data_IF_656564916719
#
_entry.id   IF_656564916719
#
_cell.length_a   1.000
_cell.length_b   1.000
_cell.length_c   1.000
_cell.angle_alpha   90.00
_cell.angle_beta   90.00
_cell.angle_gamma   90.00
#
_symmetry.space_group_name_H-M   'P 1'
#
loop_
_entity.id
_entity.type
_entity.pdbx_description
1 polymer ?
#
# COMPACT_ATOMS: atom_id res chain seq x y z
N UNK A 1 -15.79 25.88 -9.29
CA UNK A 1 -14.74 24.99 -10.27
C UNK A 1 -14.10 24.16 -9.92
N UNK A 2 -12.67 25.02 -8.93
CA UNK A 2 -11.68 24.29 -8.35
C UNK A 2 -11.96 23.56 -7.18
N UNK A 3 -12.93 23.66 -6.52
CA UNK A 3 -13.22 22.84 -5.15
C UNK A 3 -13.99 21.47 -4.74
N UNK A 4 -14.24 21.16 -6.58
CA UNK A 4 -15.10 20.13 -6.59
C UNK A 4 -14.07 19.29 -7.40
N UNK A 5 -12.99 19.04 -7.76
CA UNK A 5 -12.10 18.45 -8.69
C UNK A 5 -10.77 18.43 -8.58
N UNK A 6 -10.35 19.81 -8.23
CA UNK A 6 -9.14 19.49 -7.52
C UNK A 6 -8.37 18.99 -6.06
N UNK A 7 -7.77 17.79 -6.34
CA UNK A 7 -7.42 17.42 -5.20
C UNK A 7 -6.08 18.00 -4.10
N UNK A 8 -5.14 18.19 -5.20
CA UNK A 8 -4.01 18.46 -4.86
C UNK A 8 -3.37 19.66 -5.48
N UNK A 9 -2.89 21.07 -4.82
CA UNK A 9 -2.12 21.81 -6.22
C UNK A 9 -0.38 22.07 -4.96
N UNK A 10 0.63 21.96 -6.32
CA UNK A 10 1.83 22.50 -5.22
C UNK A 10 2.02 23.21 -6.97
N UNK A 11 3.12 24.39 -6.04
CA UNK A 11 4.01 25.52 -6.52
C UNK A 11 5.44 25.38 -5.78
N UNK A 12 6.42 25.35 -6.98
CA UNK A 12 7.88 25.05 -6.70
C UNK A 12 8.29 26.36 -7.19
N UNK A 13 8.93 26.76 -6.40
CA UNK A 13 9.98 28.07 -7.18
C UNK A 13 11.39 28.36 -6.22
N UNK A 14 12.53 27.50 -6.69
CA UNK A 14 13.19 27.68 -5.66
C UNK A 14 14.71 27.95 -7.07
N UNK A 15 16.03 28.30 -6.87
CA UNK A 15 16.81 28.31 -7.52
C UNK A 15 17.26 27.12 -8.64
N UNK A 16 16.94 25.67 -8.32
CA UNK A 16 17.25 24.46 -9.00
C UNK A 16 15.40 24.20 -9.32
N UNK A 17 14.40 24.40 -8.53
CA UNK A 17 13.70 23.76 -9.07
C UNK A 17 12.05 24.94 -9.58
N UNK A 18 11.86 24.18 -10.24
CA UNK A 18 11.15 25.41 -11.19
C UNK A 18 10.10 24.46 -11.32
N UNK A 19 8.50 24.24 -10.92
CA UNK A 19 7.63 23.47 -11.41
C UNK A 19 6.21 23.51 -10.45
N UNK A 20 5.00 23.19 -11.35
CA UNK A 20 3.72 23.58 -10.57
C UNK A 20 3.41 22.20 -10.75
N UNK A 21 2.45 21.82 -10.11
CA UNK A 21 1.60 20.60 -10.32
C UNK A 21 -0.04 20.59 -9.80
N UNK A 22 -0.59 19.96 -10.45
CA UNK A 22 -2.65 19.84 -10.24
C UNK A 22 -2.70 18.51 -10.07
N UNK A 23 -3.31 18.20 -9.13
CA UNK A 23 -3.80 16.85 -9.14
C UNK A 23 -5.47 16.63 -9.50
N UNK A 24 -6.06 15.82 -10.17
CA UNK A 24 -7.81 15.74 -10.10
C UNK A 24 -7.66 14.20 -10.06
N UNK A 25 -8.70 14.03 -8.80
CA UNK A 25 -9.15 12.80 -8.48
C UNK A 25 -10.53 12.33 -9.15
N UNK A 26 -10.77 11.11 -9.68
CA UNK A 26 -12.24 10.53 -10.27
C UNK A 26 -12.91 9.62 -8.84
N UNK A 27 -12.38 9.71 -7.64
CA UNK A 27 -12.59 9.13 -6.64
C UNK A 27 -12.51 7.23 -6.87
N UNK A 28 -12.07 6.80 -8.34
CA UNK A 28 -12.11 5.79 -8.47
C UNK A 28 -10.69 5.44 -8.42
N UNK A 29 -10.05 5.99 -7.74
CA UNK A 29 -8.70 5.83 -7.31
C UNK A 29 -7.31 5.94 -9.02
N UNK A 30 -7.83 6.67 -9.84
CA UNK A 30 -7.36 7.04 -10.31
C UNK A 30 -7.13 8.74 -10.68
N UNK A 31 -5.66 8.80 -10.83
CA UNK A 31 -5.39 9.97 -10.13
C UNK A 31 -5.06 10.92 -11.77
N UNK A 32 -5.13 11.96 -11.90
CA UNK A 32 -4.94 12.85 -13.02
C UNK A 32 -3.71 13.95 -12.98
N UNK A 33 -2.17 14.16 -12.80
CA UNK A 33 -1.77 14.57 -12.57
C UNK A 33 -1.22 15.96 -13.51
N UNK A 34 -1.64 16.96 -13.79
CA UNK A 34 -1.20 17.72 -14.70
C UNK A 34 0.70 19.15 -13.83
N UNK A 35 1.28 18.25 -14.41
CA UNK A 35 2.43 18.80 -14.07
C UNK A 35 3.21 19.46 -15.21
N UNK A 36 3.39 20.84 -14.70
CA UNK A 36 4.21 22.11 -15.56
C UNK A 36 5.71 22.39 -14.69
N UNK A 37 6.85 21.78 -15.86
CA UNK A 37 7.87 21.83 -15.26
C UNK A 37 8.99 22.82 -16.45
N UNK A 38 9.46 23.96 -15.79
CA UNK A 38 10.37 24.50 -16.32
C UNK A 38 11.76 24.05 -15.82
N UNK A 39 12.29 23.59 -14.58
CA UNK A 39 13.35 23.51 -14.16
C UNK A 39 12.92 22.42 -12.93
N UNK A 40 13.64 20.61 -12.87
CA UNK A 40 13.41 19.94 -12.16
C UNK A 40 14.43 19.06 -11.84
N UNK A 41 14.93 18.79 -10.76
CA UNK A 41 16.28 18.23 -10.38
C UNK A 41 16.06 16.81 -10.52
N UNK A 42 15.09 16.30 -9.82
CA UNK A 42 14.70 15.35 -9.27
C UNK A 42 13.46 14.52 -11.06
N UNK A 43 13.26 13.62 -11.27
CA UNK A 43 13.02 13.12 -12.08
C UNK A 43 12.63 12.19 -12.62
N UNK A 44 12.92 11.21 -11.79
CA UNK A 44 12.66 9.90 -11.01
C UNK A 44 13.08 9.36 -10.25
N UNK A 45 12.28 8.27 -9.31
CA UNK A 45 13.08 7.97 -7.91
C UNK A 45 13.61 5.98 -8.59
N UNK A 46 12.84 5.45 -9.26
CA UNK A 46 13.98 3.95 -9.55
C UNK A 46 13.58 4.10 -11.71
N UNK A 47 14.37 3.37 -12.01
CA UNK A 47 14.54 3.10 -13.46
C UNK A 47 13.19 2.66 -13.86
N UNK A 48 12.60 1.69 -13.53
CA UNK A 48 11.09 1.28 -13.48
C UNK A 48 10.37 2.44 -13.60
N UNK A 49 10.43 3.73 -13.14
CA UNK A 49 9.65 4.87 -13.16
C UNK A 49 9.76 6.37 -13.84
N UNK A 50 11.31 6.07 -14.94
CA UNK A 50 11.92 6.87 -15.17
C UNK A 50 11.89 7.28 -17.17
N UNK A 51 11.05 6.61 -17.37
CA UNK A 51 9.80 6.79 -18.72
C UNK A 51 9.36 8.01 -19.34
N UNK A 52 9.47 8.71 -20.09
CA UNK A 52 8.57 9.92 -20.23
C UNK A 52 8.30 9.70 -21.80
N UNK A 53 7.12 9.63 -22.03
CA UNK A 53 6.99 9.32 -24.01
C UNK A 53 6.36 11.12 -24.04
N UNK A 54 6.74 11.19 -25.32
CA UNK A 54 6.80 12.89 -26.00
C UNK A 54 5.28 12.59 -26.68
N UNK A 55 4.23 13.25 -26.50
CA UNK A 55 2.73 13.20 -27.46
C UNK A 55 2.69 13.99 -27.94
N UNK A 56 4.38 14.66 -28.70
CA UNK A 56 3.35 15.90 -30.13
C UNK A 56 2.98 15.09 -31.15
N UNK A 57 4.53 14.05 -31.32
CA UNK A 57 3.70 13.95 -32.06
C UNK A 57 2.13 13.19 -32.55
N UNK A 58 1.42 12.24 -31.23
CA UNK A 58 0.61 12.10 -31.67
C UNK A 58 -0.61 13.21 -31.46
N UNK A 59 -0.49 14.52 -30.81
CA UNK A 59 -1.25 15.57 -30.61
C UNK A 59 -1.51 15.92 -32.13
N UNK A 60 -0.19 16.25 -33.15
CA UNK A 60 -0.84 16.74 -33.77
C UNK A 60 -1.61 15.61 -35.12
N UNK A 61 -1.39 14.32 -35.25
CA UNK A 61 -2.43 13.28 -35.51
C UNK A 61 -3.70 13.90 -35.56
N UNK A 62 -4.13 13.99 -34.09
CA UNK A 62 -5.41 14.11 -33.57
C UNK A 62 -5.85 15.31 -33.63
N UNK A 63 -5.41 16.66 -33.81
CA UNK A 63 -5.85 17.81 -34.23
C UNK A 63 -5.90 18.04 -36.08
N UNK A 64 -5.45 17.14 -37.00
CA UNK A 64 -5.17 16.80 -38.98
C UNK A 64 -6.74 16.07 -38.22
N UNK A 65 -8.35 16.45 -38.34
CA UNK A 65 -9.54 15.72 -38.03
C UNK A 65 -9.57 14.48 -38.64
N UNK A 66 -9.28 13.91 -39.61
CA UNK A 66 -8.96 12.51 -40.42
C UNK A 66 -8.04 11.74 -40.28
N UNK A 67 -7.38 11.84 -39.22
CA UNK A 67 -6.69 10.14 -39.16
C UNK A 67 -6.63 8.90 -38.18
N UNK A 68 -7.35 8.18 -38.82
CA UNK A 68 -7.35 6.85 -37.73
C UNK A 68 -5.95 6.75 -37.74
N UNK A 69 -5.73 5.85 -36.63
CA UNK A 69 -4.46 5.33 -36.57
C UNK A 69 -4.38 3.78 -36.78
N UNK A 70 -3.78 2.96 -37.54
CA UNK A 70 -3.67 2.17 -38.38
C UNK A 70 -2.23 1.59 -38.02
N UNK A 71 -1.97 0.24 -37.85
CA UNK A 71 -0.98 -0.45 -37.95
C UNK A 71 0.31 -0.19 -39.01
N UNK A 72 -0.68 0.45 -40.32
CA UNK A 72 0.42 1.06 -41.80
C UNK A 72 0.75 2.41 -41.19
N UNK A 73 -0.22 2.88 -40.63
CA UNK A 73 -0.29 4.30 -40.67
C UNK A 73 -0.16 4.63 -38.71
N UNK A 74 1.04 5.23 -38.46
CA UNK A 74 0.90 5.31 -36.99
C UNK A 74 1.92 6.74 -36.85
N UNK A 75 2.39 7.76 -35.91
CA UNK A 75 3.25 8.53 -36.09
C UNK A 75 4.29 7.73 -35.31
N UNK A 76 5.57 8.19 -35.88
CA UNK A 76 6.86 7.99 -34.90
C UNK A 76 6.57 8.89 -33.26
N UNK A 77 6.57 7.93 -32.65
CA UNK A 77 6.78 8.29 -30.93
C UNK A 77 8.38 7.54 -30.41
N UNK A 78 8.82 9.03 -29.62
CA UNK A 78 9.59 9.28 -28.87
C UNK A 78 9.71 8.95 -27.24
N UNK A 79 10.25 8.09 -26.72
CA UNK A 79 10.55 7.84 -25.37
C UNK A 79 11.88 8.21 -25.10
N UNK A 80 12.07 9.04 -23.85
CA UNK A 80 12.87 8.73 -23.16
C UNK A 80 13.20 8.51 -22.27
N UNK A 81 14.30 7.79 -21.57
CA UNK A 81 14.75 7.27 -20.07
C UNK A 81 15.63 8.66 -19.16
N UNK A 82 14.78 9.30 -18.13
CA UNK A 82 15.18 9.77 -17.05
C UNK A 82 16.40 9.45 -16.36
N UNK A 83 16.46 8.10 -15.93
CA UNK A 83 17.22 7.01 -15.41
C UNK A 83 18.71 7.38 -16.58
N UNK A 84 19.48 7.50 -17.70
CA UNK A 84 19.93 7.69 -18.15
C UNK A 84 20.18 6.91 -19.55
N UNK A 85 20.86 5.55 -19.58
CA UNK A 85 20.16 4.52 -20.44
C UNK A 85 18.55 3.77 -20.61
N UNK A 86 18.17 4.31 -22.12
CA UNK A 86 16.86 3.73 -21.97
C UNK A 86 16.52 2.00 -21.92
N UNK A 87 17.97 1.11 -23.07
CA UNK A 87 18.02 0.15 -23.04
C UNK A 87 18.41 -0.42 -21.13
N UNK A 88 19.13 -0.36 -20.73
CA UNK A 88 19.25 -0.78 -19.23
C UNK A 88 18.12 -0.71 -18.48
N UNK A 89 16.96 0.76 -18.25
CA UNK A 89 16.18 1.21 -17.69
C UNK A 89 14.88 -0.21 -18.42
N UNK A 90 14.81 -0.07 -19.57
CA UNK A 90 13.70 -1.38 -20.81
C UNK A 90 13.90 -2.52 -20.06
N UNK A 91 15.20 -3.11 -19.75
CA UNK A 91 15.80 -4.23 -19.44
C UNK A 91 15.26 -4.42 -17.69
N UNK A 92 15.68 -3.19 -16.72
CA UNK A 92 14.88 -3.56 -15.19
C UNK A 92 13.15 -3.57 -15.66
N UNK A 93 12.75 -3.25 -16.45
CA UNK A 93 11.02 -2.88 -16.58
C UNK A 93 10.72 -4.49 -16.78
N UNK A 94 11.48 -5.09 -17.99
CA UNK A 94 11.21 -6.38 -18.42
C UNK A 94 11.05 -7.68 -17.46
N UNK A 95 12.64 -7.30 -16.72
CA UNK A 95 13.16 -8.41 -15.60
C UNK A 95 13.05 -8.27 -14.27
N UNK A 96 11.65 -7.07 -14.48
CA UNK A 96 11.20 -6.83 -12.45
C UNK A 96 12.19 -6.18 -12.01
N UNK A 97 13.47 -5.71 -11.93
CA UNK A 97 14.24 -5.39 -11.28
C UNK A 97 14.61 -3.98 -10.89
N UNK A 98 14.72 -3.35 -9.42
CA UNK A 98 14.88 -2.57 -8.60
C UNK A 98 16.37 -1.54 -8.77
N UNK A 99 16.22 -0.55 -9.54
CA UNK A 99 17.66 0.15 -9.52
C UNK A 99 17.99 1.54 -9.91
N UNK A 100 18.74 1.93 -9.09
CA UNK A 100 18.71 3.84 -9.00
C UNK A 100 20.09 4.26 -9.28
N UNK A 101 20.54 5.32 -10.00
CA UNK A 101 21.44 5.97 -9.58
C UNK A 101 21.98 6.95 -9.07
N UNK A 102 20.64 7.45 -8.30
CA UNK A 102 20.92 8.78 -7.73
C UNK A 102 20.27 8.65 -6.74
N UNK A 103 20.58 7.20 -5.46
CA UNK A 103 20.28 7.41 -4.18
C UNK A 103 20.10 8.72 -3.19
N UNK A 104 21.38 9.60 -3.24
CA UNK A 104 20.93 10.73 -2.58
C UNK A 104 19.74 11.71 -3.32
N UNK A 105 18.77 11.31 -4.35
CA UNK A 105 17.81 12.36 -4.61
C UNK A 105 16.60 11.42 -3.81
N UNK A 106 16.42 10.66 -3.45
CA UNK A 106 15.68 10.03 -3.13
C UNK A 106 14.81 10.21 -1.72
N UNK A 107 13.78 10.61 -1.44
CA UNK A 107 13.21 11.45 -0.44
C UNK A 107 12.59 10.18 0.14
N UNK A 108 11.55 10.69 1.41
CA UNK A 108 11.27 9.35 2.18
C UNK A 108 10.09 8.53 1.62
N UNK A 109 9.36 9.35 0.75
CA UNK A 109 8.70 8.50 -0.26
C UNK A 109 9.38 7.02 -0.54
N UNK A 110 10.50 7.42 -1.26
CA UNK A 110 10.76 6.08 -2.30
C UNK A 110 10.91 5.00 -1.31
N UNK A 111 11.10 5.31 0.25
CA UNK A 111 10.79 3.66 1.00
C UNK A 111 9.40 3.36 0.75
N UNK A 112 8.20 4.13 0.31
CA UNK A 112 7.09 3.68 0.68
C UNK A 112 7.15 2.46 -0.66
N UNK A 113 7.84 3.58 -2.16
CA UNK A 113 7.59 3.02 -3.22
C UNK A 113 8.52 1.71 -3.90
N UNK A 114 9.38 1.74 -3.03
CA UNK A 114 10.40 0.74 -2.89
C UNK A 114 9.60 -0.98 -2.29
N UNK A 115 8.97 -0.78 -1.00
CA UNK A 115 7.99 -1.71 -0.65
C UNK A 115 6.68 -2.44 -1.87
N UNK A 116 6.51 -1.02 -2.10
CA UNK A 116 5.38 -1.69 -3.63
C UNK A 116 5.80 -2.46 -4.47
N UNK A 117 6.98 -1.70 -4.80
CA UNK A 117 7.77 -2.66 -5.78
C UNK A 117 8.57 -4.14 -5.38
N UNK A 118 8.61 -4.20 -4.45
CA UNK A 118 9.08 -5.67 -3.81
C UNK A 118 7.46 -6.86 -3.59
N UNK A 119 6.46 -6.01 -3.44
CA UNK A 119 5.14 -6.55 -3.17
C UNK A 119 4.57 -6.94 -4.52
N UNK A 120 5.21 -6.12 -5.71
CA UNK A 120 4.60 -6.53 -7.14
C UNK A 120 5.98 -7.35 -8.07
N UNK A 121 6.79 -8.22 -6.96
CA UNK A 121 7.41 -9.24 -7.40
C UNK A 121 8.73 -8.49 -8.27
N UNK A 122 9.18 -7.25 -8.14
CA UNK A 122 9.90 -6.64 -8.78
C UNK A 122 11.41 -6.71 -7.69
N UNK A 123 12.52 -7.47 -7.61
CA UNK A 123 13.98 -7.98 -7.08
C UNK A 123 14.67 -6.88 -7.39
N UNK A 124 16.00 -6.51 -6.42
CA UNK A 124 16.74 -6.08 -6.47
C UNK A 124 17.70 -6.02 -7.72
N UNK A 125 18.27 -5.58 -8.22
CA UNK A 125 19.21 -5.98 -9.17
C UNK A 125 20.79 -6.09 -8.81
N UNK A 126 21.41 -5.44 -7.77
CA UNK A 126 22.31 -5.86 -7.31
C UNK A 126 21.76 -6.12 -5.43
N UNK A 127 21.95 -6.89 -4.51
CA UNK A 127 21.98 -7.74 -3.18
C UNK A 127 23.15 -6.61 -2.31
N UNK A 128 24.26 -6.51 -2.82
CA UNK A 128 25.19 -5.82 -1.91
C UNK A 128 24.84 -4.17 -1.78
N UNK A 129 24.47 -3.70 -2.87
CA UNK A 129 23.76 -1.95 -3.33
C UNK A 129 22.57 -1.94 -2.97
N UNK A 130 21.20 -2.92 -2.55
CA UNK A 130 20.41 -2.67 -2.09
C UNK A 130 20.18 -2.67 -0.34
N UNK A 131 21.30 -3.67 0.16
CA UNK A 131 21.49 -3.08 1.55
C UNK A 131 21.84 -1.63 1.98
N UNK A 132 22.70 -1.14 1.16
CA UNK A 132 22.98 0.21 1.09
C UNK A 132 21.70 1.05 1.48
N UNK A 133 21.46 0.60 -0.21
CA UNK A 133 20.10 1.69 -0.61
C UNK A 133 18.72 2.27 0.79
N UNK A 134 18.72 0.40 1.05
CA UNK A 134 17.13 0.18 2.06
C UNK A 134 17.93 1.07 3.54
N UNK A 135 19.20 1.15 4.01
CA UNK A 135 19.43 2.02 4.95
C UNK A 135 19.39 3.82 4.88
N UNK A 136 19.48 4.10 3.52
CA UNK A 136 19.37 5.22 3.34
C UNK A 136 17.98 5.92 2.86
N UNK A 137 17.14 5.05 2.14
CA UNK A 137 15.47 5.21 2.54
C UNK A 137 14.70 5.23 3.84
N UNK A 138 15.32 4.38 4.67
CA UNK A 138 15.15 4.52 6.00
C UNK A 138 15.48 5.69 7.15
N UNK A 139 16.53 5.99 7.05
CA UNK A 139 17.21 7.08 7.17
C UNK A 139 16.18 8.40 6.85
N UNK A 140 16.11 8.78 5.40
CA UNK A 140 15.33 9.82 4.96
C UNK A 140 13.97 10.01 5.08
N UNK A 141 13.11 8.49 4.82
CA UNK A 141 11.96 8.51 5.69
C UNK A 141 11.62 9.11 7.31
N UNK A 142 12.67 8.75 8.38
CA UNK A 142 12.11 9.62 9.80
C UNK A 142 13.20 10.59 9.64
N UNK A 143 13.82 11.07 8.75
CA UNK A 143 14.05 12.73 8.39
C UNK A 143 13.17 13.91 7.93
N UNK A 144 12.37 13.10 6.94
CA UNK A 144 11.31 13.80 6.27
C UNK A 144 10.16 13.42 7.30
N UNK A 145 9.75 12.56 7.62
CA UNK A 145 8.97 12.42 8.37
C UNK A 145 9.15 12.04 10.10
N UNK A 146 9.47 12.62 10.97
CA UNK A 146 9.96 12.75 12.04
C UNK A 146 8.57 12.19 13.20
N UNK A 147 7.84 12.57 12.69
CA UNK A 147 6.23 12.08 13.75
C UNK A 147 5.69 11.43 13.58
N UNK A 148 5.45 9.87 14.55
CA UNK A 148 4.86 8.83 14.53
C UNK A 148 3.35 9.17 13.75
N UNK A 149 2.70 9.85 14.03
CA UNK A 149 1.34 10.75 13.70
C UNK A 149 1.46 10.99 12.02
N UNK A 150 2.61 12.02 11.53
CA UNK A 150 2.80 12.20 10.32
C UNK A 150 3.39 10.62 8.93
N UNK A 151 4.03 9.92 9.87
CA UNK A 151 4.48 8.44 9.15
C UNK A 151 2.75 7.47 8.72
N UNK A 152 1.95 7.51 9.88
CA UNK A 152 1.24 7.21 9.61
C UNK A 152 -0.24 7.62 8.58
N UNK A 153 -0.43 8.78 9.06
CA UNK A 153 -0.99 9.69 8.05
C UNK A 153 -0.50 9.44 6.47
N UNK A 154 1.01 9.05 6.14
CA UNK A 154 1.69 8.86 4.59
C UNK A 154 1.31 7.57 4.68
N UNK A 155 1.43 6.91 5.21
CA UNK A 155 1.39 5.39 4.46
C UNK A 155 -0.32 4.79 4.78
N UNK A 156 -1.40 5.43 5.34
CA UNK A 156 -2.80 5.59 5.10
C UNK A 156 -3.07 6.01 3.75
N UNK A 157 -2.62 7.49 3.54
CA UNK A 157 -2.43 8.10 2.47
C UNK A 157 -1.87 7.68 0.90
N UNK A 158 -0.67 6.75 1.53
CA UNK A 158 -0.31 5.64 0.01
C UNK A 158 -1.11 4.51 -0.70
N UNK A 159 -1.17 3.91 1.15
CA UNK A 159 -2.18 2.62 0.64
C UNK A 159 -3.45 3.24 0.07
N UNK A 160 -4.49 4.18 0.91
CA UNK A 160 -5.53 4.76 -0.63
C UNK A 160 -4.98 4.80 -1.56
N UNK A 161 -4.30 5.20 -1.72
CA UNK A 161 -4.32 5.91 -3.71
C UNK A 161 -3.50 4.50 -3.88
N UNK A 162 -2.84 4.14 -3.84
CA UNK A 162 -2.30 2.75 -4.42
C UNK A 162 -2.46 1.41 -5.11
N UNK A 163 -3.75 0.98 -3.46
CA UNK A 163 -3.85 -0.23 -3.44
C UNK A 163 -6.02 -0.25 -3.55
N UNK A 164 -6.76 0.67 -4.01
CA UNK A 164 -7.45 0.85 -4.34
C UNK A 164 -8.21 -0.59 -5.35
N UNK A 165 -9.02 -1.43 -5.12
CA UNK A 165 -9.77 -2.60 -5.50
C UNK A 165 -8.73 -4.02 -5.37
N UNK A 166 -7.66 -3.90 -4.94
CA UNK A 166 -6.43 -4.85 -4.21
C UNK A 166 -5.99 -4.77 -2.52
N UNK A 167 -6.76 -4.89 -2.15
CA UNK A 167 -7.27 -4.55 -0.39
C UNK A 167 -6.39 -5.48 -0.08
N UNK A 168 -6.19 -7.06 -0.49
CA UNK A 168 -5.89 -8.57 0.24
C UNK A 168 -4.23 -7.61 0.00
N UNK A 169 -3.90 -7.13 -1.05
CA UNK A 169 -2.33 -6.94 -1.17
C UNK A 169 -2.05 -5.68 0.13
N UNK A 170 -2.74 -4.88 0.59
CA UNK A 170 -2.25 -4.01 1.71
C UNK A 170 -1.62 -5.12 3.10
N UNK A 171 -2.00 -5.81 3.65
CA UNK A 171 -1.41 -6.45 4.19
C UNK A 171 0.22 -7.02 4.43
N UNK A 172 0.61 -7.80 2.63
CA UNK A 172 1.52 -7.94 2.45
C UNK A 172 2.01 -6.59 2.26
N UNK A 173 1.90 -5.43 1.77
CA UNK A 173 2.60 -4.31 1.39
C UNK A 173 2.80 -3.99 3.04
N UNK A 174 2.18 -3.77 3.88
CA UNK A 174 2.49 -3.56 5.45
C UNK A 174 3.43 -4.25 5.88
N UNK A 175 3.70 -5.62 5.78
CA UNK A 175 4.00 -6.48 6.31
C UNK A 175 5.78 -6.46 5.55
N UNK A 176 6.03 -5.56 4.43
CA UNK A 176 7.09 -5.83 3.44
C UNK A 176 7.60 -4.75 3.87
N UNK A 177 6.94 -3.18 4.49
CA UNK A 177 7.73 -2.32 4.56
C UNK A 177 8.25 -2.64 6.55
N UNK A 178 7.36 -3.37 6.87
CA UNK A 178 7.57 -3.43 8.30
C UNK A 178 8.71 -4.08 8.42
N UNK A 179 8.84 -5.42 7.85
CA UNK A 179 10.33 -6.37 7.02
C UNK A 179 11.83 -4.92 6.88
N UNK A 180 11.68 -4.16 6.11
CA UNK A 180 12.14 -3.27 5.59
C UNK A 180 13.06 -2.44 6.42
N UNK A 181 12.25 -1.79 7.44
CA UNK A 181 12.11 -1.17 8.24
C UNK A 181 12.98 -2.09 9.66
N UNK A 182 12.64 -3.12 9.68
CA UNK A 182 13.01 -3.61 10.60
C UNK A 182 14.48 -3.77 10.37
N UNK A 183 14.85 -4.55 9.49
CA UNK A 183 16.29 -5.26 8.86
C UNK A 183 16.90 -3.73 8.87
N UNK A 184 16.70 -2.73 7.81
CA UNK A 184 17.43 -1.55 7.67
C UNK A 184 17.45 -0.49 8.22
N UNK A 185 16.98 -0.28 9.50
CA UNK A 185 16.97 0.80 10.20
C UNK A 185 18.03 0.52 11.34
N UNK A 186 19.36 1.91 11.27
CA UNK A 186 20.05 2.00 12.09
C UNK A 186 19.77 1.75 13.47
N UNK A 187 20.59 1.44 14.38
CA UNK A 187 20.80 1.16 16.17
C UNK A 187 20.15 2.31 16.67
N UNK A 188 20.91 3.45 16.65
CA UNK A 188 20.94 4.84 17.07
C UNK A 188 19.48 5.44 17.10
N UNK A 189 18.74 4.97 16.62
CA UNK A 189 17.17 5.23 16.38
C UNK A 189 15.97 4.06 16.54
N UNK A 190 16.50 3.28 17.54
CA UNK A 190 15.76 2.49 18.27
C UNK A 190 14.37 2.72 18.74
N UNK A 191 14.24 4.11 19.56
CA UNK A 191 13.29 3.79 19.65
C UNK A 191 12.26 4.25 18.80
N UNK A 192 11.96 5.54 17.68
CA UNK A 192 11.52 5.50 16.71
C UNK A 192 11.40 4.33 15.92
N UNK A 193 12.15 3.68 15.66
CA UNK A 193 11.95 2.33 15.02
C UNK A 193 11.00 1.43 15.66
N UNK A 194 10.94 1.50 16.89
CA UNK A 194 9.86 0.60 17.96
C UNK A 194 8.56 0.87 17.38
N UNK A 195 8.26 2.62 17.55
CA UNK A 195 7.24 3.11 17.16
C UNK A 195 6.56 2.90 16.15
N UNK A 196 7.26 3.08 14.91
CA UNK A 196 7.25 2.93 13.60
C UNK A 196 6.39 1.70 13.73
N UNK A 197 7.18 0.31 13.93
CA UNK A 197 6.88 -0.64 14.10
C UNK A 197 5.79 -1.30 14.87
N UNK A 198 5.27 -0.83 15.69
CA UNK A 198 4.13 -0.96 16.19
C UNK A 198 3.17 -0.92 15.54
N UNK A 199 3.24 0.69 15.15
CA UNK A 199 1.88 1.66 14.49
C UNK A 199 1.26 0.72 12.76
N UNK A 200 3.14 0.33 12.20
CA UNK A 200 2.43 -0.59 10.94
C UNK A 200 1.77 -1.80 11.63
N UNK A 201 2.35 -2.37 12.75
CA UNK A 201 1.55 -3.56 13.18
C UNK A 201 0.47 -3.20 13.04
N UNK A 202 -0.33 -2.59 13.94
CA UNK A 202 -1.56 -1.65 14.16
C UNK A 202 -2.41 -1.45 13.05
N UNK A 203 -1.91 -0.94 11.74
CA UNK A 203 -2.44 -1.19 10.72
C UNK A 203 -2.68 -2.09 10.14
N UNK A 204 -1.62 -3.26 10.24
CA UNK A 204 -2.19 -4.69 9.39
C UNK A 204 -3.06 -5.32 10.06
N UNK A 205 -3.36 -5.17 11.45
CA UNK A 205 -4.06 -5.77 12.05
C UNK A 205 -5.29 -4.77 11.61
N UNK A 206 -5.23 -3.68 11.44
CA UNK A 206 -6.82 -3.07 11.00
C UNK A 206 -7.63 -3.76 9.93
N UNK A 207 -6.43 -3.80 9.06
CA UNK A 207 -6.67 -3.79 7.67
C UNK A 207 -7.14 -5.83 7.28
N UNK A 208 -6.54 -6.21 8.07
CA UNK A 208 -7.42 -7.93 8.18
C UNK A 208 -8.42 -7.92 8.89
N UNK A 209 -8.12 -6.74 9.78
CA UNK A 209 -9.93 -6.99 10.31
C UNK A 209 -10.96 -6.89 9.50
N UNK A 210 -10.68 -5.17 8.53
CA UNK A 210 -11.71 -5.02 7.58
C UNK A 210 -11.92 -5.66 6.48
N UNK A 211 -11.02 -6.74 6.64
CA UNK A 211 -11.40 -8.00 5.49
C UNK A 211 -11.48 -9.28 5.91
N UNK A 212 -12.24 -9.20 7.41
CA UNK A 212 -12.87 -10.38 8.13
C UNK A 212 -12.52 -11.19 8.15
N UNK A 213 -10.74 -11.54 7.95
CA UNK A 213 -9.91 -12.65 7.89
C UNK A 213 -9.97 -12.73 9.10
N UNK A 214 -10.07 -11.66 10.32
CA UNK A 214 -10.12 -12.32 11.27
C UNK A 214 -11.56 -12.81 12.24
N UNK A 215 -11.42 -14.16 12.56
CA UNK A 215 -12.72 -14.78 12.75
C UNK A 215 -13.37 -13.61 14.15
N UNK A 216 -14.67 -13.28 13.34
CA UNK A 216 -15.86 -12.25 14.69
C UNK A 216 -15.53 -12.90 15.62
N UNK A 217 -15.30 -12.77 16.73
CA UNK A 217 -14.93 -13.10 17.97
C UNK A 217 -16.56 -13.36 18.83
N UNK A 218 -17.05 -12.64 18.13
CA UNK A 218 -18.72 -13.02 18.57
C UNK A 218 -19.59 -14.56 18.25
N UNK A 219 -18.68 -14.70 17.41
CA UNK A 219 -19.19 -16.70 17.38
C UNK A 219 -18.66 -17.09 17.69
N UNK A 220 -17.07 -16.83 18.54
CA UNK A 220 -16.34 -17.86 19.18
C UNK A 220 -16.57 -18.48 20.07
N UNK A 221 -17.13 -19.73 20.04
CA UNK A 221 -17.33 -20.69 21.67
C UNK A 221 -16.15 -20.92 22.10
N UNK A 222 -15.58 -20.40 23.43
CA UNK A 222 -14.30 -20.56 24.45
C UNK A 222 -14.64 -21.95 24.97
N UNK A 223 -14.37 -23.26 24.46
CA UNK A 223 -14.13 -24.40 25.72
C UNK A 223 -13.16 -24.06 26.48
N UNK A 224 -13.28 -23.58 27.98
CA UNK A 224 -12.95 -23.45 28.74
C UNK A 224 -12.78 -25.03 29.58
N UNK A 225 -11.89 -25.61 29.94
CA UNK A 225 -11.52 -26.38 30.58
C UNK A 225 -10.82 -26.58 31.95
N UNK A 226 -11.98 -27.25 32.87
CA UNK A 226 -11.39 -26.49 34.14
C UNK A 226 -10.21 -26.97 34.48
N UNK A 227 -9.15 -26.47 35.51
CA UNK A 227 -7.96 -27.42 35.52
C UNK A 227 -8.09 -28.50 36.64
N UNK A 228 -7.38 -29.59 36.89
CA UNK A 228 -7.74 -30.90 36.82
C UNK A 228 -7.94 -31.15 38.43
N UNK A 229 -7.65 -29.68 39.25
CA UNK A 229 -8.24 -29.99 40.68
C UNK A 229 -9.70 -29.45 41.61
N UNK A 230 -10.36 -28.77 40.37
CA UNK A 230 -11.89 -29.06 40.25
C UNK A 230 -12.39 -30.11 40.12
N UNK A 231 -12.95 -30.65 40.96
CA UNK A 231 -13.91 -31.92 41.06
C UNK A 231 -15.24 -31.98 41.40
N UNK A 232 -16.28 -30.13 41.02
CA UNK A 232 -17.68 -30.36 40.75
C UNK A 232 -18.36 -30.71 39.80
N UNK A 233 -19.33 -31.42 39.87
CA UNK A 233 -20.26 -31.73 38.84
C UNK A 233 -21.16 -30.86 38.06
N UNK A 234 -21.29 -29.85 38.39
CA UNK A 234 -22.37 -29.46 38.05
C UNK A 234 -22.03 -27.52 37.36
N UNK A 235 -20.43 -27.61 37.04
CA UNK A 235 -20.18 -26.75 35.78
C UNK A 235 -21.00 -26.68 34.45
N UNK A 236 -21.80 -25.93 34.60
CA UNK A 236 -22.26 -25.73 32.62
C UNK A 236 -21.31 -24.45 32.33
N UNK A 237 -20.18 -25.10 31.26
CA UNK A 237 -19.00 -24.52 30.76
C UNK A 237 -19.27 -23.72 29.58
N UNK A 238 -20.09 -23.09 28.99
CA UNK A 238 -20.22 -21.65 28.26
C UNK A 238 -19.86 -20.52 28.63
N UNK A 239 -19.11 -19.82 28.14
CA UNK A 239 -19.61 -18.12 28.51
C UNK A 239 -19.89 -17.75 26.91
N UNK A 240 -20.98 -17.40 27.10
CA UNK A 240 -21.48 -16.70 25.97
C UNK A 240 -21.04 -14.82 26.23
N UNK A 241 -20.12 -14.49 24.97
CA UNK A 241 -19.63 -13.24 25.10
C UNK A 241 -21.31 -12.26 24.96
N UNK A 242 -21.87 -11.67 26.25
CA UNK A 242 -23.09 -10.82 26.00
C UNK A 242 -22.78 -9.68 25.06
N UNK A 243 -23.54 -9.33 23.99
CA UNK A 243 -23.08 -8.41 22.97
C UNK A 243 -24.36 -7.92 22.28
N UNK A 244 -25.31 -9.01 22.75
CA UNK A 244 -26.85 -8.25 21.74
C UNK A 244 -28.20 -8.35 22.92
N UNK A 245 -29.35 -7.92 22.62
CA UNK A 245 -30.50 -8.04 23.44
C UNK A 245 -31.34 -9.33 23.04
N UNK A 246 -31.86 -9.60 24.83
CA UNK A 246 -31.66 -10.95 24.89
C UNK A 246 -33.44 -11.32 23.57
N UNK A 247 -32.86 -12.41 23.09
CA UNK A 247 -34.38 -13.00 22.26
C UNK A 247 -34.86 -14.10 23.29
N UNK A 248 -36.02 -13.93 23.66
CA UNK A 248 -36.96 -14.73 24.28
C UNK A 248 -37.43 -15.71 23.14
N UNK A 249 -36.80 -17.07 23.77
CA UNK A 249 -37.00 -18.30 22.85
C UNK A 249 -38.16 -18.83 24.01
N UNK A 250 -39.37 -18.82 23.25
CA UNK A 250 -40.38 -19.68 23.81
C UNK A 250 -40.62 -20.81 23.34
N UNK A 251 -40.14 -21.62 24.78
CA UNK A 251 -39.99 -23.52 24.06
C UNK A 251 -41.27 -23.75 23.90
N UNK A 252 -41.51 -24.82 22.35
CA UNK A 252 -42.47 -25.51 22.07
C UNK A 252 -42.96 -26.65 22.73
N UNK A 253 -43.72 -27.19 23.25
CA UNK A 253 -43.46 -28.21 23.69
C UNK A 253 -43.90 -29.91 23.27
N UNK A 254 -42.97 -30.33 23.06
CA UNK A 254 -42.35 -31.80 22.47
C UNK A 254 -43.42 -32.86 23.52
N UNK A 255 -44.51 -33.23 22.78
CA UNK A 255 -45.48 -34.48 23.39
C UNK A 255 -44.72 -35.48 22.96
N UNK A 256 -44.24 -35.99 23.41
CA UNK A 256 -43.57 -38.03 23.72
C UNK A 256 -45.08 -38.56 23.98
N UNK A 257 -45.17 -39.44 22.87
CA UNK A 257 -46.21 -40.67 23.68
C UNK A 257 -45.74 -41.70 23.25
N UNK A 258 -45.61 -41.92 25.14
CA UNK A 258 -45.21 -43.75 25.39
C UNK A 258 -46.53 -44.35 25.29
N UNK A 259 -46.05 -45.14 24.03
CA UNK A 259 -46.88 -46.87 23.99
C UNK A 259 -46.04 -47.56 24.29
N UNK A 260 -46.19 -48.76 25.27
CA UNK A 260 -45.40 -49.71 26.05
C UNK A 260 -46.17 -50.98 25.38
N UNK A 261 -45.43 -52.06 24.79
CA UNK A 261 -45.50 -53.41 24.75
C UNK A 261 -46.11 -54.34 23.92
N UNK A 262 -44.77 -55.53 23.45
CA UNK A 262 -45.17 -56.67 23.90
C UNK A 262 -45.86 -57.50 22.58
N UNK A 263 -45.24 -57.99 22.04
CA UNK A 263 -44.75 -59.55 21.48
C UNK A 263 -44.34 -59.54 19.98
#
# INVERSE_FOLDING_TARGET
MKDAYVQKMVKVSTDHDRWSLISLSNNSGKNVELKFVNSLRRQFEFSVDSFQIVLDSILKVYRARDCKLTEDSHPIVIAESMYGDFNEAMDHLKYKLISTRNPEEIRGGGLLKYSNLLVRDFKPADEAEIKSLERYMCSRFFIDFPDVAEQQRKIESYLRNHFIGEEKSKYDYLMTLRGVVNESTVCLMGHERRQTLNMITILALKVLGEQNIIPNAANVTCYYQPAPYISDRNFSSYYIAHGQPPIIYQPYPFHIQIQSGIV
#
